data_IF_692510375783
#
_entry.id   IF_692510375783
#
_cell.length_a   1.000
_cell.length_b   1.000
_cell.length_c   1.000
_cell.angle_alpha   90.00
_cell.angle_beta   90.00
_cell.angle_gamma   90.00
#
_symmetry.space_group_name_H-M   'P 1'
#
loop_
_entity.id
_entity.type
_entity.pdbx_description
1 polymer ?
#
# COMPACT_ATOMS: atom_id res chain seq x y z
N UNK A 1 41.03 -1.59 -33.98
CA UNK A 1 40.00 -0.79 -32.86
C UNK A 1 40.77 0.06 -32.00
N UNK A 2 40.51 1.26 -32.20
CA UNK A 2 41.10 2.54 -31.80
C UNK A 2 40.74 2.68 -30.04
N UNK A 3 41.76 3.29 -29.73
CA UNK A 3 41.24 2.85 -28.01
C UNK A 3 40.82 3.97 -27.56
N UNK A 4 39.66 4.69 -27.74
CA UNK A 4 38.15 5.27 -27.68
C UNK A 4 37.25 4.40 -27.81
N UNK A 5 37.47 3.30 -28.70
CA UNK A 5 36.14 2.77 -28.97
C UNK A 5 36.29 1.52 -28.01
N UNK A 6 37.61 0.97 -27.54
CA UNK A 6 37.62 0.47 -26.36
C UNK A 6 37.35 1.17 -25.42
N UNK A 7 37.56 2.40 -24.68
CA UNK A 7 37.14 2.95 -22.91
C UNK A 7 36.04 3.13 -23.40
N UNK A 8 34.95 3.40 -24.82
CA UNK A 8 33.65 3.14 -24.87
C UNK A 8 33.01 2.49 -24.57
N UNK A 9 33.55 1.06 -25.23
CA UNK A 9 32.29 -0.37 -24.53
C UNK A 9 33.21 -0.62 -22.98
N UNK A 10 34.12 -0.82 -22.80
CA UNK A 10 34.67 -0.65 -21.50
C UNK A 10 33.40 0.00 -20.15
N UNK A 11 33.04 1.31 -20.65
CA UNK A 11 32.14 2.21 -19.81
C UNK A 11 30.86 1.76 -20.14
N UNK A 12 30.14 1.43 -21.49
CA UNK A 12 29.10 0.43 -21.27
C UNK A 12 28.67 -0.86 -20.89
N UNK A 13 29.89 -1.58 -20.51
CA UNK A 13 29.81 -2.61 -19.97
C UNK A 13 29.54 -2.55 -18.24
N UNK A 14 30.39 -1.63 -17.96
CA UNK A 14 30.37 -1.32 -16.24
C UNK A 14 28.85 -1.10 -15.97
N UNK A 15 28.24 0.40 -16.90
CA UNK A 15 27.10 0.87 -16.89
C UNK A 15 25.80 -0.58 -16.65
N UNK A 16 25.89 -1.51 -17.61
CA UNK A 16 25.09 -2.57 -17.84
C UNK A 16 25.49 -3.20 -16.49
N UNK A 17 26.54 -3.77 -15.70
CA UNK A 17 27.00 -4.46 -14.67
C UNK A 17 26.43 -3.65 -13.92
N UNK A 18 26.80 -2.56 -13.71
CA UNK A 18 26.16 -1.82 -12.09
C UNK A 18 24.58 -1.78 -12.14
N UNK A 19 23.66 -1.55 -13.70
CA UNK A 19 22.66 -1.73 -13.40
C UNK A 19 21.85 -2.99 -13.02
N UNK A 20 22.53 -3.57 -13.52
CA UNK A 20 21.92 -5.05 -13.10
C UNK A 20 22.16 -5.38 -11.87
N UNK A 21 23.27 -5.09 -11.48
CA UNK A 21 23.65 -5.62 -9.81
C UNK A 21 22.56 -4.96 -8.77
N UNK A 22 22.30 -3.29 -9.09
CA UNK A 22 21.16 -3.22 -8.51
C UNK A 22 20.11 -3.14 -8.29
N UNK A 23 19.31 -4.31 -10.05
CA UNK A 23 18.21 -5.20 -10.27
C UNK A 23 18.39 -6.22 -9.04
N UNK A 24 19.61 -6.87 -9.11
CA UNK A 24 19.87 -7.73 -8.82
C UNK A 24 19.60 -7.81 -7.06
N UNK A 25 20.14 -6.52 -6.04
CA UNK A 25 19.99 -6.49 -4.73
C UNK A 25 19.26 -5.68 -4.39
N UNK A 26 18.44 -5.27 -5.41
CA UNK A 26 16.99 -4.45 -4.69
C UNK A 26 15.68 -6.04 -4.93
N UNK A 27 15.80 -7.44 -5.12
CA UNK A 27 15.26 -8.87 -5.64
C UNK A 27 15.09 -9.18 -4.05
N UNK A 28 15.02 -8.61 -3.29
CA UNK A 28 15.06 -9.08 -1.78
C UNK A 28 13.34 -8.20 -1.25
N UNK A 29 12.68 -7.78 -2.20
CA UNK A 29 11.75 -6.79 -1.80
C UNK A 29 10.02 -6.85 -2.53
N UNK A 30 10.33 -8.57 -2.81
CA UNK A 30 8.52 -8.96 -3.16
C UNK A 30 8.71 -10.49 -2.22
N UNK A 31 7.89 -10.56 -1.64
CA UNK A 31 7.92 -11.93 -0.69
C UNK A 31 6.81 -12.52 -1.55
N UNK A 32 7.20 -13.68 -1.92
CA UNK A 32 6.53 -15.07 -2.85
C UNK A 32 5.43 -15.35 -1.76
N UNK A 33 5.80 -15.27 -0.35
CA UNK A 33 4.84 -15.32 0.80
C UNK A 33 3.76 -14.49 1.18
N UNK A 34 3.00 -14.98 2.24
CA UNK A 34 1.95 -14.16 2.53
C UNK A 34 2.58 -13.26 3.75
N UNK A 35 1.75 -12.33 3.62
CA UNK A 35 2.19 -10.90 4.27
C UNK A 35 2.28 -11.02 5.72
N UNK A 36 3.32 -10.53 6.28
CA UNK A 36 3.57 -10.45 8.04
C UNK A 36 2.44 -10.25 8.61
N UNK A 37 1.22 -9.47 8.03
CA UNK A 37 -0.12 -9.35 8.77
C UNK A 37 -1.10 -9.42 8.11
N UNK A 38 -0.99 -11.01 7.20
CA UNK A 38 -2.33 -11.15 6.03
C UNK A 38 -3.35 -12.14 6.85
N UNK A 39 -2.52 -12.58 8.07
CA UNK A 39 -4.08 -13.56 9.11
C UNK A 39 -4.75 -12.22 10.02
N UNK A 40 -4.09 -11.50 10.57
CA UNK A 40 -4.68 -10.47 11.19
C UNK A 40 -5.51 -9.73 10.01
N UNK A 41 -5.09 -8.70 9.00
CA UNK A 41 -5.98 -8.12 8.44
C UNK A 41 -7.27 -9.12 7.61
N UNK A 42 -7.23 -10.82 7.71
CA UNK A 42 -8.28 -11.54 7.45
C UNK A 42 -9.68 -11.88 8.73
N UNK A 43 -8.70 -11.67 9.63
CA UNK A 43 -9.34 -12.24 11.06
C UNK A 43 -10.23 -10.40 11.38
N UNK A 44 -9.73 -9.47 10.90
CA UNK A 44 -10.56 -8.20 10.86
C UNK A 44 -11.76 -8.44 10.36
N UNK A 45 -10.97 -8.48 9.30
CA UNK A 45 -12.41 -8.64 8.07
C UNK A 45 -14.08 -9.74 8.72
N UNK A 46 -12.98 -11.33 8.73
CA UNK A 46 -14.00 -12.03 9.65
C UNK A 46 -14.57 -11.88 10.52
N UNK A 47 -14.44 -10.89 11.74
CA UNK A 47 -15.30 -10.17 13.14
C UNK A 47 -15.54 -9.29 12.28
N UNK A 48 -15.78 -8.84 11.30
CA UNK A 48 -16.90 -7.69 11.16
C UNK A 48 -16.40 -6.33 10.73
N UNK A 49 -15.10 -5.94 11.39
CA UNK A 49 -14.68 -4.90 11.41
C UNK A 49 -14.32 -4.20 9.87
N UNK A 50 -14.94 -2.87 9.98
CA UNK A 50 -14.48 -2.03 8.89
C UNK A 50 -13.64 -1.01 9.07
N UNK A 51 -13.18 -0.27 7.91
CA UNK A 51 -11.97 0.42 7.83
C UNK A 51 -12.59 1.56 6.63
N UNK A 52 -12.75 2.86 7.13
CA UNK A 52 -13.88 3.94 6.34
C UNK A 52 -12.30 5.05 6.22
N UNK A 53 -11.97 4.96 5.16
CA UNK A 53 -10.89 6.83 5.01
C UNK A 53 -11.26 6.95 3.49
N UNK A 54 -10.08 7.61 2.82
CA UNK A 54 -10.13 8.06 1.31
C UNK A 54 -8.67 8.04 1.07
N UNK A 55 -8.54 7.40 -0.12
CA UNK A 55 -7.44 7.35 -1.01
C UNK A 55 -5.88 8.35 -0.45
N UNK A 56 -6.79 9.70 -0.41
CA UNK A 56 -5.96 11.50 -0.31
C UNK A 56 -5.62 11.27 0.99
N UNK A 57 -6.58 10.48 1.91
CA UNK A 57 -6.10 10.79 3.66
C UNK A 57 -4.47 10.39 4.34
N UNK A 58 -3.76 11.64 4.31
CA UNK A 58 -2.65 10.96 4.90
C UNK A 58 -2.74 9.91 6.29
N UNK A 59 -3.55 10.13 6.94
CA UNK A 59 -3.84 9.41 8.11
C UNK A 59 -4.24 7.80 7.85
N UNK A 60 -4.57 7.99 6.58
CA UNK A 60 -5.70 6.58 6.24
C UNK A 60 -3.81 6.08 5.68
N UNK A 61 -3.78 6.67 4.91
CA UNK A 61 -2.27 6.30 4.35
C UNK A 61 -1.41 5.43 5.06
N UNK A 62 -1.01 6.24 6.48
CA UNK A 62 -0.37 5.84 7.59
C UNK A 62 -0.71 4.12 8.26
N UNK A 63 -2.17 4.61 8.21
CA UNK A 63 -2.83 3.09 8.60
C UNK A 63 -2.59 1.86 8.06
N UNK A 64 -2.92 2.03 6.43
CA UNK A 64 -2.50 0.91 5.40
C UNK A 64 -1.01 0.65 5.88
N UNK A 65 0.29 1.83 6.09
CA UNK A 65 1.34 1.41 5.73
C UNK A 65 1.54 0.42 7.48
N UNK A 66 0.78 0.30 8.44
CA UNK A 66 1.19 -0.48 9.27
C UNK A 66 1.08 -2.04 8.95
N UNK A 67 0.00 -2.33 7.81
CA UNK A 67 -0.15 -3.74 7.70
C UNK A 67 1.36 -4.12 6.33
N UNK A 68 1.72 -3.11 5.51
CA UNK A 68 2.78 -3.46 4.68
C UNK A 68 2.26 -4.01 3.46
N UNK A 69 2.32 -5.17 2.55
CA UNK A 69 1.90 -5.64 1.84
C UNK A 69 0.14 -6.13 2.07
N UNK A 70 0.14 -6.66 3.23
CA UNK A 70 -1.42 -7.16 3.75
C UNK A 70 -2.32 -6.14 3.93
N UNK A 71 -1.84 -4.79 3.79
CA UNK A 71 -3.25 -3.95 3.69
C UNK A 71 -3.96 -4.24 2.57
N UNK A 72 -3.84 -5.13 1.74
CA UNK A 72 -4.59 -5.51 0.00
C UNK A 72 -5.74 -6.07 0.79
N UNK A 73 -5.77 -7.07 1.83
CA UNK A 73 -6.66 -7.28 2.84
C UNK A 73 -7.23 -7.13 3.67
N UNK A 74 -6.98 -5.67 4.20
CA UNK A 74 -8.03 -4.50 4.67
C UNK A 74 -9.65 -4.70 4.50
N UNK A 75 -10.21 -5.19 5.48
CA UNK A 75 -11.83 -4.32 5.54
C UNK A 75 -11.82 -3.46 5.08
N UNK A 76 -11.48 -2.27 3.50
CA UNK A 76 -11.32 -1.13 3.68
C UNK A 76 -12.50 -0.79 3.00
N UNK A 77 -13.24 0.68 2.82
CA UNK A 77 -13.85 1.39 2.62
C UNK A 77 -13.78 2.29 1.79
N UNK A 78 -13.76 3.43 0.54
CA UNK A 78 -13.62 4.19 0.06
C UNK A 78 -14.70 5.53 0.43
N UNK A 79 -14.33 5.97 1.25
CA UNK A 79 -15.59 6.93 1.39
C UNK A 79 -15.46 8.38 0.26
N UNK A 80 -14.46 8.62 -0.42
CA UNK A 80 -14.16 9.77 -1.25
C UNK A 80 -14.44 8.93 -2.52
N UNK A 81 -15.12 10.11 -3.17
CA UNK A 81 -15.42 10.13 -4.91
C UNK A 81 -13.79 10.56 -5.22
N UNK A 82 -14.30 10.15 -7.01
CA UNK A 82 -12.81 10.34 -7.61
C UNK A 82 -12.30 11.53 -7.70
N UNK A 83 -13.32 12.66 -7.78
CA UNK A 83 -13.45 14.26 -7.39
C UNK A 83 -12.63 14.55 -6.64
N UNK A 84 -12.49 13.65 -5.28
CA UNK A 84 -11.73 14.16 -3.63
C UNK A 84 -12.91 15.33 -3.38
N UNK A 85 -14.49 15.12 -3.78
CA UNK A 85 -15.51 16.11 -3.20
C UNK A 85 -15.96 15.69 -2.57
N UNK A 86 -16.62 15.95 -1.53
CA UNK A 86 -17.65 15.10 -0.73
C UNK A 86 -17.24 13.79 -0.36
N UNK A 87 -18.30 13.00 -0.03
CA UNK A 87 -18.31 11.02 0.24
C UNK A 87 -19.08 10.63 -0.22
N UNK A 88 -19.14 9.30 0.14
CA UNK A 88 -20.22 7.99 -0.73
C UNK A 88 -21.12 7.90 0.13
N UNK A 89 -22.19 7.93 -0.66
CA UNK A 89 -23.57 7.19 0.12
C UNK A 89 -22.88 6.45 1.34
N UNK A 90 -22.72 5.15 1.01
CA UNK A 90 -22.32 4.11 1.85
C UNK A 90 -21.82 5.06 3.25
N UNK A 91 -20.86 5.55 2.99
CA UNK A 91 -19.92 6.59 4.22
C UNK A 91 -21.18 7.81 5.03
N UNK A 92 -21.97 8.22 4.34
CA UNK A 92 -23.08 9.67 4.36
C UNK A 92 -24.15 8.29 5.46
N UNK A 93 -24.43 7.30 4.98
CA UNK A 93 -25.53 6.33 5.53
C UNK A 93 -25.00 5.76 7.10
N UNK A 94 -23.64 5.61 7.14
CA UNK A 94 -23.23 5.00 8.04
C UNK A 94 -22.46 6.15 8.98
N UNK A 95 -22.64 7.15 8.29
CA UNK A 95 -22.50 8.75 9.74
C UNK A 95 -21.12 8.67 9.77
N UNK A 96 -20.42 8.59 9.08
CA UNK A 96 -18.87 8.59 8.96
C UNK A 96 -18.13 10.06 8.48
N UNK A 97 -17.73 10.68 10.18
CA UNK A 97 -18.01 11.91 10.19
C UNK A 97 -15.96 12.38 9.85
N UNK A 98 -15.12 11.62 10.35
CA UNK A 98 -14.08 11.76 10.27
C UNK A 98 -12.65 10.71 9.36
N UNK A 99 -11.94 10.40 9.10
CA UNK A 99 -10.79 9.78 8.22
C UNK A 99 -9.69 9.70 8.85
N UNK A 100 -9.29 8.54 9.34
CA UNK A 100 -9.72 7.53 9.49
C UNK A 100 -10.60 6.49 10.19
N UNK A 101 -11.44 6.20 9.73
CA UNK A 101 -12.31 5.37 10.88
C UNK A 101 -12.69 3.85 10.94
N UNK A 102 -12.54 2.99 12.15
CA UNK A 102 -12.92 1.55 12.42
C UNK A 102 -13.97 1.16 13.27
N UNK A 103 -15.33 1.07 12.54
CA UNK A 103 -15.95 -0.22 12.92
C UNK A 103 -15.76 -1.37 13.55
N UNK A 104 -16.11 -1.68 14.29
CA UNK A 104 -16.04 -3.13 14.82
C UNK A 104 -17.31 -4.25 15.14
N UNK A 105 -17.36 -5.10 15.23
CA UNK A 105 -18.70 -5.70 15.38
C UNK A 105 -19.57 -5.65 16.94
N UNK A 106 -18.56 -5.20 17.63
CA UNK A 106 -18.71 -5.19 19.60
C UNK A 106 -19.01 -3.56 20.16
N UNK A 107 -19.00 -2.74 18.65
CA UNK A 107 -19.23 -1.36 19.05
C UNK A 107 -17.93 -0.16 19.53
N UNK A 108 -18.15 0.71 20.14
CA UNK A 108 -18.45 1.70 19.00
C UNK A 108 -17.19 2.33 18.44
N UNK A 109 -16.92 3.29 17.30
CA UNK A 109 -16.01 3.34 16.28
C UNK A 109 -14.50 3.94 16.96
N UNK A 110 -13.75 3.39 16.47
CA UNK A 110 -12.22 4.23 16.66
C UNK A 110 -11.76 5.08 15.88
N UNK A 111 -11.48 6.07 16.00
CA UNK A 111 -10.90 7.26 15.60
C UNK A 111 -9.79 7.74 15.37
#
# INVERSE_FOLDING_TARGET
MSNNVKIFILVIVLLILGTAATILLQSESVPAGPGKYDKFAICLKDQGAVFYGAFWCPHCQTQKKLFGTSQKLLPYVECSPVSGQGQTQECMDKKIESYPTWEFADGPWLN
#
